data_IF_674905492739
#
_entry.id   IF_674905492739
#
_cell.length_a   1.000
_cell.length_b   1.000
_cell.length_c   1.000
_cell.angle_alpha   90.00
_cell.angle_beta   90.00
_cell.angle_gamma   90.00
#
_symmetry.space_group_name_H-M   'P 1'
#
loop_
_entity.id
_entity.type
_entity.pdbx_description
1 polymer ?
#
# COMPACT_ATOMS: atom_id res chain seq x y z
N UNK A 1 19.92 -26.94 19.20
CA UNK A 1 18.93 -25.86 19.50
C UNK A 1 17.74 -26.66 18.79
N UNK A 2 16.80 -26.91 18.87
CA UNK A 2 15.76 -26.99 17.78
C UNK A 2 15.21 -25.53 17.61
N UNK A 3 15.70 -24.65 16.49
CA UNK A 3 14.93 -23.59 16.05
C UNK A 3 13.53 -23.81 15.35
N UNK A 4 12.83 -24.19 16.35
CA UNK A 4 11.30 -23.97 15.98
C UNK A 4 11.01 -22.53 14.89
N UNK A 5 11.49 -23.00 13.79
CA UNK A 5 10.73 -22.01 12.60
C UNK A 5 9.58 -21.76 12.75
N UNK A 6 8.83 -20.74 13.51
CA UNK A 6 7.06 -21.13 13.61
C UNK A 6 6.96 -20.42 11.99
N UNK A 7 6.73 -20.88 11.49
CA UNK A 7 6.25 -20.62 10.14
C UNK A 7 5.06 -19.67 10.29
N UNK A 8 5.15 -18.31 9.85
CA UNK A 8 3.89 -17.79 9.86
C UNK A 8 2.87 -18.35 9.24
N UNK A 9 1.41 -18.20 10.19
CA UNK A 9 0.41 -19.12 9.63
C UNK A 9 -0.78 -17.93 8.97
N UNK A 10 0.04 -16.75 8.95
CA UNK A 10 -1.04 -15.69 8.30
C UNK A 10 0.09 -14.56 7.01
N UNK A 11 -0.52 -13.98 6.19
CA UNK A 11 -0.21 -13.12 5.52
C UNK A 11 0.75 -12.01 6.04
N UNK A 12 0.21 -11.66 6.75
CA UNK A 12 0.31 -10.58 8.34
C UNK A 12 1.64 -11.13 9.09
N UNK A 13 1.59 -12.45 9.56
CA UNK A 13 3.23 -12.71 10.09
C UNK A 13 4.01 -12.80 9.45
N UNK A 14 3.78 -13.42 8.01
CA UNK A 14 4.91 -13.92 6.98
C UNK A 14 5.13 -12.15 6.35
N UNK A 15 4.58 -10.99 6.25
CA UNK A 15 5.45 -10.51 5.94
C UNK A 15 5.87 -9.50 7.29
N UNK A 16 5.21 -9.02 8.04
CA UNK A 16 6.14 -9.08 9.12
C UNK A 16 7.52 -9.17 9.25
N UNK A 17 7.47 -11.08 9.72
CA UNK A 17 8.60 -11.40 9.67
C UNK A 17 9.56 -10.92 8.38
N UNK A 18 9.23 -10.59 7.53
CA UNK A 18 9.99 -10.02 6.33
C UNK A 18 10.05 -8.42 6.69
N UNK A 19 9.95 -8.11 7.70
CA UNK A 19 9.96 -6.61 7.97
C UNK A 19 9.70 -5.56 7.27
N UNK A 20 8.33 -6.15 6.49
CA UNK A 20 7.22 -5.17 5.59
C UNK A 20 6.13 -4.60 6.46
N UNK A 21 6.19 -2.97 6.44
CA UNK A 21 5.45 -2.50 7.19
C UNK A 21 4.37 -1.99 6.44
N UNK A 22 3.56 -2.82 7.20
CA UNK A 22 1.82 -2.50 7.26
C UNK A 22 1.00 -1.12 7.07
N UNK A 23 0.04 -0.86 6.16
CA UNK A 23 -0.75 0.36 6.44
C UNK A 23 -1.90 0.18 7.70
N UNK A 24 -1.75 0.89 8.25
CA UNK A 24 -2.93 1.04 9.44
C UNK A 24 -4.48 0.70 8.85
N UNK A 25 -4.88 -0.19 9.13
CA UNK A 25 -6.58 -0.79 8.58
C UNK A 25 -7.33 -0.47 9.36
N UNK A 26 -7.43 -0.14 10.84
CA UNK A 26 -8.24 0.12 11.82
C UNK A 26 -7.92 1.77 12.18
N UNK A 27 -7.47 2.46 12.37
CA UNK A 27 -6.82 3.52 12.71
C UNK A 27 -6.95 4.78 11.28
N UNK A 28 -6.51 5.86 11.65
CA UNK A 28 -6.36 6.91 10.44
C UNK A 28 -5.16 7.51 10.28
N UNK A 29 -4.07 6.63 10.83
CA UNK A 29 -2.93 7.05 10.81
C UNK A 29 -2.34 6.94 9.13
N UNK A 30 -3.06 6.77 8.35
CA UNK A 30 -2.32 6.17 7.03
C UNK A 30 -3.68 6.40 6.12
N UNK A 31 -4.49 7.17 6.44
CA UNK A 31 -5.60 7.68 5.30
C UNK A 31 -4.93 7.99 4.38
N UNK A 32 -4.38 9.16 4.26
CA UNK A 32 -3.42 9.28 2.68
C UNK A 32 -3.24 8.53 1.85
N UNK A 33 -2.31 7.60 2.19
CA UNK A 33 -2.32 6.36 2.10
C UNK A 33 -2.99 5.53 1.18
N UNK A 34 -4.09 5.25 1.92
CA UNK A 34 -5.56 4.53 1.74
C UNK A 34 -6.18 5.19 0.21
N UNK A 35 -6.04 6.44 0.29
CA UNK A 35 -6.65 7.39 0.09
C UNK A 35 -6.60 7.66 -1.78
N UNK A 36 -4.97 7.45 -1.90
CA UNK A 36 -3.87 7.05 -3.38
C UNK A 36 -4.42 5.94 -3.69
N UNK A 37 -4.37 4.52 -2.75
CA UNK A 37 -4.66 3.56 -3.24
C UNK A 37 -5.58 3.53 -3.80
N UNK A 38 -6.71 3.77 -3.10
CA UNK A 38 -8.40 3.20 -3.21
C UNK A 38 -8.70 3.59 -4.94
N UNK A 39 -8.03 5.39 -5.28
CA UNK A 39 -7.97 5.76 -6.26
C UNK A 39 -7.92 5.39 -7.52
N UNK A 40 -6.10 4.60 -6.80
CA UNK A 40 -5.68 3.76 -8.11
C UNK A 40 -6.35 2.77 -8.06
N UNK A 41 -7.05 1.64 -6.89
CA UNK A 41 -7.60 0.31 -7.35
C UNK A 41 -8.89 0.61 -8.44
N UNK A 42 -9.69 1.93 -8.18
CA UNK A 42 -10.61 2.50 -9.39
C UNK A 42 -10.49 2.33 -10.53
N UNK A 43 -9.04 2.68 -11.29
CA UNK A 43 -8.74 2.86 -12.68
C UNK A 43 -8.89 1.29 -13.45
N UNK A 44 -8.68 1.00 -14.08
CA UNK A 44 -9.42 -0.25 -14.74
C UNK A 44 -7.50 -1.03 -15.25
N UNK A 45 -7.12 -0.42 -15.17
CA UNK A 45 -5.51 -1.38 -15.19
C UNK A 45 -4.48 -0.15 -14.13
N UNK A 46 -3.93 -1.15 -13.61
CA UNK A 46 -2.79 -0.43 -12.02
C UNK A 46 -1.37 -0.22 -13.07
N UNK A 47 -0.97 0.25 -14.19
CA UNK A 47 0.44 0.02 -14.81
C UNK A 47 1.20 1.00 -13.74
N UNK A 48 2.98 0.46 -13.49
CA UNK A 48 3.39 1.55 -12.87
C UNK A 48 4.50 2.12 -13.60
N UNK A 49 5.21 2.90 -13.36
CA UNK A 49 6.15 3.63 -14.74
C UNK A 49 7.32 3.02 -15.44
N UNK A 50 7.79 1.67 -14.67
CA UNK A 50 8.18 0.84 -15.22
C UNK A 50 7.42 -0.36 -16.22
N UNK A 51 6.26 0.05 -16.38
CA UNK A 51 5.20 -1.08 -17.41
C UNK A 51 4.86 -2.28 -16.98
N UNK A 52 5.32 -2.16 -15.52
CA UNK A 52 4.97 -3.46 -15.15
C UNK A 52 3.35 -3.27 -13.88
N UNK A 53 2.61 -4.30 -14.45
CA UNK A 53 1.02 -3.93 -14.00
C UNK A 53 0.80 -4.82 -12.94
N UNK A 54 -0.19 -4.06 -12.13
CA UNK A 54 -0.05 -4.69 -10.61
C UNK A 54 -1.65 -5.15 -10.81
N UNK A 55 -2.13 -6.71 -10.35
CA UNK A 55 -3.30 -7.10 -9.92
C UNK A 55 -3.84 -6.28 -9.06
N UNK A 56 -5.19 -6.20 -9.10
CA UNK A 56 -6.48 -5.74 -8.17
C UNK A 56 -6.66 -6.70 -7.56
N UNK A 57 -7.04 -6.39 -6.07
CA UNK A 57 -7.32 -7.19 -5.50
C UNK A 57 -8.25 -7.65 -5.99
N UNK A 58 -9.48 -9.13 -6.21
CA UNK A 58 -10.22 -9.68 -6.67
C UNK A 58 -11.73 -9.29 -5.86
N UNK A 59 -12.96 -9.35 -6.38
CA UNK A 59 -14.43 -8.73 -5.87
C UNK A 59 -14.02 -7.39 -4.94
N UNK A 60 -13.14 -6.65 -5.35
CA UNK A 60 -12.85 -5.31 -4.16
C UNK A 60 -13.69 -4.33 -5.65
N UNK A 61 -14.79 -3.59 -5.36
CA UNK A 61 -15.30 -2.41 -5.98
C UNK A 61 -15.20 -1.08 -5.07
N UNK A 62 -14.32 -0.77 -5.38
CA UNK A 62 -14.09 1.02 -4.82
C UNK A 62 -15.03 2.03 -5.39
N UNK A 63 -16.12 2.52 -4.51
CA UNK A 63 -17.20 3.34 -5.25
C UNK A 63 -16.59 5.14 -4.48
N UNK A 64 -17.37 5.58 -5.50
CA UNK A 64 -16.97 7.11 -4.68
C UNK A 64 -17.83 7.76 -3.70
N UNK A 65 -17.68 8.55 -2.67
CA UNK A 65 -18.20 8.87 -1.58
C UNK A 65 -19.76 9.66 -2.44
N UNK A 66 -20.88 10.58 -1.84
CA UNK A 66 -21.97 10.62 -2.46
C UNK A 66 -21.21 12.12 -2.25
N UNK A 67 -21.80 13.03 -2.91
CA UNK A 67 -21.33 14.23 -3.24
C UNK A 67 -20.16 15.15 -3.09
N UNK A 68 -19.25 14.10 -4.06
CA UNK A 68 -18.15 14.69 -4.37
C UNK A 68 -16.70 14.45 -2.98
N UNK A 69 -17.13 14.13 -2.07
CA UNK A 69 -16.02 13.44 -0.63
C UNK A 69 -15.19 12.96 -1.29
N UNK A 70 -15.08 12.72 -2.14
CA UNK A 70 -13.68 11.95 -2.50
C UNK A 70 -13.75 10.19 -2.38
N UNK A 71 -12.86 9.70 -2.86
CA UNK A 71 -13.41 8.19 -2.59
C UNK A 71 -13.06 6.92 -1.22
N UNK A 72 -13.99 5.91 -1.41
CA UNK A 72 -14.37 5.34 -0.15
C UNK A 72 -13.41 4.36 0.17
N UNK A 73 -11.88 4.70 0.93
CA UNK A 73 -11.12 3.92 1.16
C UNK A 73 -11.63 2.51 1.83
N UNK A 74 -12.80 2.94 3.07
CA UNK A 74 -12.61 1.57 3.66
C UNK A 74 -13.27 0.45 3.37
N UNK A 75 -13.70 0.27 2.14
CA UNK A 75 -13.63 -1.33 1.65
C UNK A 75 -11.91 -1.62 1.28
N UNK A 76 -11.20 -1.34 1.27
CA UNK A 76 -9.90 -1.69 0.79
C UNK A 76 -9.31 -1.97 2.29
N UNK A 77 -9.38 -1.10 2.92
CA UNK A 77 -9.00 -1.57 4.37
C UNK A 77 -9.44 -2.44 4.89
N UNK A 78 -10.87 -2.75 5.29
CA UNK A 78 -11.75 -4.23 5.44
C UNK A 78 -10.82 -5.38 4.62
N UNK A 79 -10.83 -5.20 3.07
CA UNK A 79 -10.11 -6.38 2.34
C UNK A 79 -9.00 -6.46 2.98
N UNK A 80 -7.71 -5.96 3.02
CA UNK A 80 -6.72 -5.69 3.21
C UNK A 80 -6.12 -6.03 4.64
N UNK A 81 -7.47 -6.12 5.76
CA UNK A 81 -7.69 -6.73 6.96
C UNK A 81 -7.98 -8.43 6.90
N UNK A 82 -8.86 -8.83 6.19
CA UNK A 82 -9.28 -9.82 5.33
C UNK A 82 -7.72 -10.89 4.68
N UNK A 83 -7.82 -10.16 3.63
CA UNK A 83 -6.34 -10.58 3.49
C UNK A 83 -4.95 -10.98 3.93
N UNK A 84 -4.86 -10.18 5.08
CA UNK A 84 -3.61 -10.22 5.89
C UNK A 84 -4.11 -11.35 7.18
N UNK A 85 -5.51 -11.93 7.09
CA UNK A 85 -5.67 -12.64 7.89
C UNK A 85 -5.42 -14.38 7.48
N UNK A 86 -5.75 -14.14 5.63
CA UNK A 86 -5.34 -15.07 5.36
C UNK A 86 -4.52 -16.26 5.65
N UNK A 87 -4.66 -17.58 5.32
CA UNK A 87 -3.28 -18.54 5.55
C UNK A 87 -2.54 -18.41 4.82
N UNK A 88 -1.07 -18.72 5.02
CA UNK A 88 0.26 -19.27 4.27
C UNK A 88 0.06 -20.56 4.07
N UNK A 89 -1.30 -21.35 4.52
CA UNK A 89 -1.03 -22.88 3.74
C UNK A 89 -1.95 -22.59 2.88
N UNK A 90 -2.70 -21.51 2.15
CA UNK A 90 -3.39 -21.61 0.53
C UNK A 90 -2.15 -21.88 -0.03
N UNK A 91 -2.59 -22.51 -1.14
CA UNK A 91 -2.04 -22.63 -2.75
C UNK A 91 -1.79 -21.24 -3.60
N UNK A 92 -2.27 -19.89 -3.30
CA UNK A 92 -2.39 -18.99 -3.58
C UNK A 92 -1.27 -17.78 -2.84
N UNK A 93 -0.90 -18.18 -1.80
CA UNK A 93 -0.04 -17.79 -0.74
C UNK A 93 0.67 -16.45 -1.50
N UNK A 94 1.93 -16.82 -2.85
CA UNK A 94 2.35 -15.87 -3.45
C UNK A 94 1.60 -14.78 -4.07
N UNK A 95 0.52 -15.22 -4.34
CA UNK A 95 -0.77 -13.97 -5.10
C UNK A 95 -0.92 -12.83 -3.91
N UNK A 96 -1.92 -13.52 -2.81
CA UNK A 96 -1.99 -12.99 -1.46
C UNK A 96 -0.81 -12.10 -0.98
N UNK A 97 0.33 -12.40 -1.21
CA UNK A 97 1.75 -11.89 -0.27
C UNK A 97 1.83 -10.99 -1.40
N UNK A 98 1.74 -10.75 -2.58
CA UNK A 98 2.11 -9.76 -3.73
C UNK A 98 0.67 -8.67 -3.25
N UNK A 99 -0.29 -9.25 -3.55
CA UNK A 99 -1.23 -8.47 -3.34
C UNK A 99 -1.62 -7.30 -1.80
N UNK A 100 -1.13 -8.51 -1.32
CA UNK A 100 -0.92 -7.42 0.07
C UNK A 100 0.20 -6.01 0.45
N UNK A 101 1.47 -6.51 -0.34
CA UNK A 101 2.63 -5.34 -0.66
C UNK A 101 1.72 -4.73 -1.19
N UNK A 102 1.53 -5.00 -2.30
CA UNK A 102 0.85 -3.76 -3.55
C UNK A 102 -0.34 -3.13 -2.67
N UNK A 103 -1.24 -3.50 -1.98
CA UNK A 103 -2.48 -2.67 -1.62
C UNK A 103 -2.44 -2.66 -0.16
N UNK A 104 -1.58 -3.56 0.60
CA UNK A 104 -1.79 -3.14 2.56
C UNK A 104 -0.84 -2.88 2.84
N UNK A 105 0.37 -2.40 2.49
CA UNK A 105 1.89 -2.32 2.85
C UNK A 105 2.49 -0.47 2.68
N UNK A 106 3.54 0.19 3.48
CA UNK A 106 3.86 1.46 3.15
C UNK A 106 4.81 1.20 1.66
N UNK A 107 5.03 -0.53 1.80
CA UNK A 107 6.18 -0.48 0.50
C UNK A 107 5.40 -0.65 -1.09
N UNK A 108 4.04 -0.47 -1.39
CA UNK A 108 3.69 -0.65 -2.26
C UNK A 108 3.66 0.73 -3.23
N UNK A 109 4.40 -0.03 -4.44
CA UNK A 109 4.70 0.94 -5.31
C UNK A 109 3.64 1.77 -5.92
N UNK A 110 2.58 1.63 -5.39
CA UNK A 110 1.13 2.93 -6.14
C UNK A 110 1.37 3.81 -5.15
N UNK A 111 2.28 4.00 -3.97
CA UNK A 111 2.14 4.66 -3.05
C UNK A 111 3.49 5.78 -3.25
N UNK A 112 3.57 7.36 -3.05
CA UNK A 112 4.76 8.24 -3.63
C UNK A 112 5.42 7.76 -2.67
N UNK A 113 7.14 7.31 -3.48
CA UNK A 113 8.05 7.07 -2.53
C UNK A 113 8.38 8.32 -1.42
N UNK A 114 8.49 7.48 -0.41
CA UNK A 114 8.94 8.92 0.34
C UNK A 114 10.11 9.91 -0.06
N UNK A 115 9.62 11.26 -0.41
CA UNK A 115 10.98 11.68 -0.84
C UNK A 115 11.80 11.87 -0.07
N UNK A 116 13.03 11.57 0.55
CA UNK A 116 13.99 11.32 0.16
C UNK A 116 13.91 13.68 0.22
N UNK A 117 13.74 13.98 1.51
CA UNK A 117 13.73 15.40 1.21
C UNK A 117 14.88 16.58 0.81
N UNK A 118 14.89 16.28 -0.91
CA UNK A 118 16.25 17.14 -1.26
C UNK A 118 16.07 18.35 -0.94
N UNK A 119 16.79 18.97 -0.03
CA UNK A 119 17.37 20.08 0.51
C UNK A 119 16.26 21.57 -0.44
N UNK A 120 15.76 21.87 0.40
CA UNK A 120 15.56 23.64 -0.06
C UNK A 120 16.64 24.04 0.29
N UNK A 121 17.75 24.12 -1.09
CA UNK A 121 18.52 25.21 -1.26
C UNK A 121 17.58 26.48 -1.31
N UNK A 122 17.88 27.38 -0.52
CA UNK A 122 17.42 29.11 -0.83
C UNK A 122 18.22 29.70 -2.05
N UNK A 123 18.02 29.37 -2.97
CA UNK A 123 18.08 29.76 -4.47
C UNK A 123 18.20 31.80 -3.90
N UNK A 124 18.49 32.57 -3.10
CA UNK A 124 18.95 33.94 -3.04
C UNK A 124 19.95 34.50 -3.96
N UNK A 125 19.34 34.57 -5.51
CA UNK A 125 20.63 35.10 -6.48
C UNK A 125 19.73 36.47 -6.59
N UNK A 126 20.62 37.92 -5.59
CA UNK A 126 20.15 38.86 -5.65
C UNK A 126 21.54 39.94 -5.56
N UNK A 127 22.54 39.23 -6.42
CA UNK A 127 23.54 40.22 -6.86
C UNK A 127 22.74 41.71 -7.57
N UNK A 128 22.99 43.18 -7.27
CA UNK A 128 23.52 44.39 -8.60
C UNK A 128 24.07 45.43 -7.28
N UNK A 129 24.87 45.48 -7.56
CA UNK A 129 25.12 47.07 -7.30
C UNK A 129 25.27 47.67 -8.56
N UNK A 130 25.00 49.32 -8.24
CA UNK A 130 26.24 49.89 -8.10
C UNK A 130 26.47 51.03 -7.19
#
# INVERSE_FOLDING_TARGET
MLWCILQPKTIRELLLKEQIKLLDTEGTTNDGNWKVLATKHKENTVTLADGKTIAKINQLVITDLEGNQGVNFSLLKEKCKTLLEESTSNKETATLKDNAINWCSEKSPLLPKPSTTSAVRPSGDGNSRP
#
